data_IF_357966398434
#
_entry.id   IF_357966398434
#
_cell.length_a   1.000
_cell.length_b   1.000
_cell.length_c   1.000
_cell.angle_alpha   90.00
_cell.angle_beta   90.00
_cell.angle_gamma   90.00
#
_symmetry.space_group_name_H-M   'P 1'
#
loop_
_entity.id
_entity.type
_entity.pdbx_description
1 polymer ?
#
# COMPACT_ATOMS: atom_id res chain seq x y z
N UNK A 1 -30.37 34.91 1.41
CA UNK A 1 -29.60 34.38 2.32
C UNK A 1 -29.73 33.70 3.14
N UNK A 2 -28.72 32.36 3.53
CA UNK A 2 -29.10 31.82 4.89
C UNK A 2 -29.59 30.43 4.99
N UNK A 3 -29.59 28.97 5.00
CA UNK A 3 -27.71 29.07 5.30
C UNK A 3 -27.96 27.04 5.42
N UNK A 4 -27.67 26.01 4.50
CA UNK A 4 -27.94 24.58 4.09
C UNK A 4 -27.65 24.17 5.31
N UNK A 5 -27.80 23.58 6.28
CA UNK A 5 -26.79 22.48 7.14
C UNK A 5 -26.63 20.99 6.62
N UNK A 6 -25.59 20.94 6.37
CA UNK A 6 -24.55 19.71 5.73
C UNK A 6 -24.86 19.19 7.07
N UNK A 7 -25.16 18.25 7.10
CA UNK A 7 -24.99 17.06 8.15
C UNK A 7 -23.58 17.01 8.56
N UNK A 8 -22.78 17.42 9.08
CA UNK A 8 -21.20 16.39 9.23
C UNK A 8 -21.20 14.74 9.77
N UNK A 9 -21.14 13.82 8.74
CA UNK A 9 -21.20 12.51 8.76
C UNK A 9 -19.68 11.87 10.38
N UNK A 10 -20.43 11.92 11.48
CA UNK A 10 -20.14 11.78 12.84
C UNK A 10 -19.73 10.55 12.64
N UNK A 11 -18.06 10.07 12.22
CA UNK A 11 -17.24 8.59 12.24
C UNK A 11 -17.32 8.33 14.03
N UNK A 12 -18.13 8.10 14.36
CA UNK A 12 -18.25 7.09 16.09
C UNK A 12 -16.80 6.66 16.31
N UNK A 13 -15.77 6.90 17.01
CA UNK A 13 -14.57 6.33 17.19
C UNK A 13 -15.25 4.65 18.36
N UNK A 14 -15.07 3.96 17.33
CA UNK A 14 -15.53 2.31 17.91
C UNK A 14 -14.76 2.64 19.40
N UNK A 15 -15.70 2.63 20.08
CA UNK A 15 -15.77 2.08 21.78
C UNK A 15 -15.54 1.03 22.34
N UNK A 16 -14.31 0.35 22.01
CA UNK A 16 -13.93 -0.87 22.29
C UNK A 16 -14.10 -1.18 24.08
N UNK A 17 -14.47 -0.56 25.30
CA UNK A 17 -14.57 -0.52 26.60
C UNK A 17 -15.16 -1.47 27.09
N UNK A 18 -16.06 -2.21 26.58
CA UNK A 18 -17.27 -3.31 27.08
C UNK A 18 -16.54 -4.89 26.60
N UNK A 19 -15.79 -5.01 26.05
CA UNK A 19 -15.48 -6.73 25.65
C UNK A 19 -14.11 -6.92 26.26
N UNK A 20 -15.09 -8.03 27.48
CA UNK A 20 -14.34 -8.84 28.16
C UNK A 20 -13.58 -9.48 27.16
N UNK A 21 -12.36 -9.54 26.49
CA UNK A 21 -11.04 -10.55 25.76
C UNK A 21 -10.81 -11.63 26.57
N UNK A 22 -11.43 -13.27 26.29
CA UNK A 22 -10.78 -14.31 26.91
C UNK A 22 -9.04 -14.13 27.00
N UNK A 23 -8.02 -14.50 27.50
CA UNK A 23 -6.96 -14.39 27.36
C UNK A 23 -6.55 -14.95 26.02
N UNK A 24 -5.89 -13.54 25.84
CA UNK A 24 -5.25 -13.10 24.38
C UNK A 24 -4.13 -14.35 23.64
N UNK A 25 -4.57 -15.27 23.28
CA UNK A 25 -3.62 -16.15 22.57
C UNK A 25 -2.13 -15.00 21.74
N UNK A 26 -1.05 -15.22 22.64
CA UNK A 26 0.16 -14.41 21.94
C UNK A 26 -0.14 -14.36 20.86
N UNK A 27 0.01 -13.57 19.98
CA UNK A 27 0.52 -13.23 18.41
C UNK A 27 2.19 -13.32 18.09
N UNK A 28 1.94 -14.46 17.68
CA UNK A 28 3.22 -14.89 17.35
C UNK A 28 3.73 -14.39 16.39
N UNK A 29 5.25 -14.03 16.53
CA UNK A 29 5.56 -13.14 16.06
C UNK A 29 5.53 -11.39 15.68
N UNK A 30 4.21 -10.93 16.38
CA UNK A 30 4.16 -9.52 16.18
C UNK A 30 4.22 -8.93 17.15
N UNK A 31 5.19 -7.95 17.21
CA UNK A 31 5.51 -6.29 18.49
C UNK A 31 4.61 -5.70 18.52
N UNK A 32 4.01 -5.49 19.61
CA UNK A 32 3.18 -4.14 19.72
C UNK A 32 3.94 -2.73 19.96
N UNK A 33 3.26 -1.75 19.14
CA UNK A 33 4.01 -0.71 18.88
C UNK A 33 3.27 0.41 19.15
N UNK A 34 3.33 1.48 20.25
CA UNK A 34 2.56 2.06 20.31
C UNK A 34 3.18 3.49 19.47
N UNK A 35 2.76 3.76 18.71
CA UNK A 35 2.61 5.36 17.55
C UNK A 35 1.38 6.46 17.04
N UNK A 36 1.72 6.94 16.97
CA UNK A 36 0.92 8.39 16.43
C UNK A 36 0.91 8.06 15.34
N UNK A 37 -0.50 7.93 14.72
CA UNK A 37 -0.58 8.26 13.04
C UNK A 37 -1.72 9.19 12.86
N UNK A 38 -1.24 10.36 11.86
CA UNK A 38 -2.32 11.01 11.51
C UNK A 38 -3.69 10.56 10.87
N UNK A 39 -4.64 11.07 11.32
CA UNK A 39 -6.05 10.66 11.45
C UNK A 39 -6.50 10.68 9.42
N UNK A 40 -5.52 11.19 8.30
CA UNK A 40 -5.94 11.41 7.29
C UNK A 40 -5.38 10.13 7.10
N UNK A 41 -4.21 9.83 7.35
CA UNK A 41 -3.59 8.42 6.77
C UNK A 41 -4.45 7.39 7.14
N UNK A 42 -4.52 7.17 8.82
CA UNK A 42 -5.80 6.15 9.15
C UNK A 42 -6.58 5.76 8.33
N UNK A 43 -7.42 6.88 8.25
CA UNK A 43 -8.78 6.99 7.52
C UNK A 43 -8.90 6.56 6.17
N UNK A 44 -7.33 6.95 4.92
CA UNK A 44 -7.17 6.26 3.85
C UNK A 44 -6.41 4.16 3.73
N UNK A 45 -5.84 4.30 4.85
CA UNK A 45 -5.41 2.66 5.48
C UNK A 45 -7.27 2.17 5.01
N UNK A 46 -8.21 2.76 6.36
CA UNK A 46 -9.30 1.78 6.40
C UNK A 46 -10.50 1.77 4.70
N UNK A 47 -10.62 2.72 4.38
CA UNK A 47 -11.30 3.33 2.94
C UNK A 47 -10.74 2.06 1.98
N UNK A 48 -9.27 1.67 1.75
CA UNK A 48 -8.69 0.62 1.00
C UNK A 48 -8.87 -0.56 1.54
N UNK A 49 -8.85 -0.77 2.86
CA UNK A 49 -8.89 -2.19 3.27
C UNK A 49 -10.28 -2.90 2.95
N UNK A 50 -11.15 -1.81 3.34
CA UNK A 50 -12.86 -2.51 3.67
C UNK A 50 -13.09 -2.46 1.62
N UNK A 51 -12.47 -2.09 1.00
CA UNK A 51 -12.50 -2.01 -0.76
C UNK A 51 -11.99 -3.66 -1.03
N UNK A 52 -10.83 -4.03 -0.08
CA UNK A 52 -10.00 -4.93 -0.52
C UNK A 52 -10.41 -6.22 0.60
N UNK A 53 -11.76 -6.16 1.34
CA UNK A 53 -12.09 -6.64 2.54
C UNK A 53 -10.91 -7.75 3.31
N UNK A 54 -9.86 -6.62 3.46
CA UNK A 54 -9.49 -7.20 4.54
C UNK A 54 -9.15 -5.96 5.77
N UNK A 55 -8.34 -6.03 7.58
CA UNK A 55 -8.52 -5.49 7.93
C UNK A 55 -7.39 -4.57 7.73
N UNK A 56 -7.61 -2.93 8.07
CA UNK A 56 -6.65 -1.70 8.10
C UNK A 56 -4.89 -1.62 8.76
N UNK A 57 -5.52 -2.64 9.71
CA UNK A 57 -3.57 -3.17 9.98
C UNK A 57 -2.68 -3.99 9.40
N UNK A 58 -3.56 -4.75 8.81
CA UNK A 58 -3.00 -5.48 7.63
C UNK A 58 -2.42 -5.18 6.73
N UNK A 59 -3.39 -3.98 5.79
CA UNK A 59 -2.77 -3.15 4.84
C UNK A 59 -1.56 -2.51 5.34
N UNK A 60 -1.62 -1.84 6.49
CA UNK A 60 -0.24 -0.55 7.06
C UNK A 60 0.72 -1.80 7.45
N UNK A 61 0.19 -3.14 7.69
CA UNK A 61 2.08 -3.86 7.46
C UNK A 61 2.69 -4.15 6.45
N UNK A 62 1.59 -4.73 5.40
CA UNK A 62 1.84 -4.57 4.59
C UNK A 62 2.71 -3.20 3.82
N UNK A 63 2.38 -2.21 3.83
CA UNK A 63 2.71 -0.82 3.24
C UNK A 63 3.95 -0.61 4.00
N UNK A 64 3.80 -1.12 5.12
CA UNK A 64 5.76 -0.88 6.39
C UNK A 64 6.57 -1.80 5.76
N UNK A 65 6.19 -3.04 5.50
CA UNK A 65 6.98 -4.16 4.97
C UNK A 65 7.69 -3.98 3.49
N UNK A 66 6.56 -3.49 2.53
CA UNK A 66 7.16 -2.84 1.17
C UNK A 66 7.94 -1.75 1.14
N UNK A 67 7.90 -0.95 2.03
CA UNK A 67 8.54 0.32 2.00
C UNK A 67 10.02 -0.43 2.80
N UNK A 68 10.13 -1.03 3.82
CA UNK A 68 11.40 -1.55 4.71
C UNK A 68 12.27 -2.65 3.92
N UNK A 69 11.41 -3.78 2.92
CA UNK A 69 11.96 -4.73 2.53
C UNK A 69 11.84 -5.10 0.92
N UNK A 70 11.31 -3.56 0.84
CA UNK A 70 11.06 -3.51 -1.07
C UNK A 70 9.80 -4.39 -1.14
N UNK A 71 9.34 -4.03 -2.08
CA UNK A 71 8.30 -5.65 -2.99
C UNK A 71 9.29 -6.09 -3.90
N UNK A 72 9.61 -7.54 -3.60
CA UNK A 72 9.97 -8.57 -4.20
C UNK A 72 9.08 -8.70 -5.59
N UNK A 73 8.20 -9.08 -5.51
CA UNK A 73 7.46 -9.21 -6.91
C UNK A 73 7.89 -7.90 -7.60
N UNK A 74 7.42 -6.34 -8.03
CA UNK A 74 7.81 -5.50 -8.24
C UNK A 74 8.98 -5.08 -8.77
N UNK A 75 9.95 -5.31 -8.00
CA UNK A 75 11.60 -5.79 -8.57
C UNK A 75 11.61 -6.61 -9.55
N UNK A 76 11.00 -8.10 -9.53
CA UNK A 76 11.40 -8.70 -10.42
C UNK A 76 10.32 -8.84 -11.57
N UNK A 77 9.06 -7.70 -11.51
CA UNK A 77 8.38 -7.78 -12.97
C UNK A 77 8.97 -6.46 -13.63
N UNK A 78 9.36 -5.16 -12.77
CA UNK A 78 10.29 -4.57 -13.41
C UNK A 78 11.51 -4.37 -13.82
N UNK A 79 12.25 -5.65 -13.88
CA UNK A 79 13.41 -6.30 -14.58
C UNK A 79 12.75 -7.14 -15.61
N UNK A 80 11.51 -7.77 -15.66
CA UNK A 80 11.05 -8.59 -16.94
C UNK A 80 10.50 -7.76 -17.62
N UNK A 81 9.78 -6.79 -16.84
CA UNK A 81 9.70 -5.53 -18.25
C UNK A 81 10.28 -4.79 -18.96
N UNK A 82 11.61 -4.75 -17.96
CA UNK A 82 12.20 -3.97 -18.75
C UNK A 82 13.38 -4.57 -19.97
N UNK A 83 13.72 -6.04 -19.34
CA UNK A 83 13.79 -6.96 -20.64
C UNK A 83 13.36 -6.97 -21.78
N UNK A 84 12.18 -7.25 -21.60
CA UNK A 84 11.04 -6.88 -22.94
C UNK A 84 11.27 -5.50 -23.37
N UNK A 85 11.05 -4.61 -23.05
CA UNK A 85 10.97 -3.51 -23.65
C UNK A 85 12.18 -3.31 -24.24
N UNK A 86 13.44 -3.57 -23.72
CA UNK A 86 14.94 -3.79 -24.50
C UNK A 86 15.30 -4.55 -25.36
N UNK A 87 14.50 -5.74 -24.84
CA UNK A 87 14.57 -6.75 -26.82
C UNK A 87 13.82 -6.11 -27.57
N UNK A 88 12.81 -5.22 -27.76
CA UNK A 88 11.96 -4.79 -28.80
C UNK A 88 12.63 -3.17 -28.79
N UNK A 89 13.40 -2.43 -28.22
CA UNK A 89 13.82 -1.23 -28.63
C UNK A 89 15.00 -1.43 -29.47
N UNK A 90 15.87 -2.54 -28.71
CA UNK A 90 17.14 -3.17 -29.52
C UNK A 90 17.01 -2.92 -30.77
N UNK A 91 15.88 -3.60 -31.47
CA UNK A 91 15.67 -3.94 -32.93
C UNK A 91 15.37 -2.57 -33.90
N UNK A 92 15.62 -1.23 -33.45
CA UNK A 92 15.57 -0.15 -34.44
C UNK A 92 16.59 0.82 -34.95
N UNK A 93 17.49 0.69 -33.58
CA UNK A 93 18.74 0.97 -34.10
C UNK A 93 20.06 0.50 -35.43
N UNK A 94 19.60 0.85 -36.67
CA UNK A 94 20.23 0.71 -37.44
C UNK A 94 20.58 2.06 -37.77
N UNK A 95 22.16 2.15 -37.93
CA UNK A 95 22.52 3.02 -39.48
C UNK A 95 23.90 2.19 -39.75
N UNK A 96 23.42 2.49 -40.90
CA UNK A 96 24.21 2.79 -42.28
C UNK A 96 25.76 2.14 -42.69
N UNK A 97 26.16 1.44 -42.79
CA UNK A 97 27.50 0.64 -44.15
C UNK A 97 28.20 1.91 -44.55
N UNK A 98 29.48 2.23 -44.73
CA UNK A 98 30.31 2.85 -44.83
C UNK A 98 31.30 2.15 -45.18
N UNK A 99 31.67 1.66 -46.70
CA UNK A 99 32.89 1.39 -47.55
C UNK A 99 33.47 2.11 -47.88
N UNK A 100 35.05 2.01 -47.15
CA UNK A 100 36.22 2.37 -47.83
C UNK A 100 37.47 1.45 -47.57
N UNK A 101 37.72 1.04 -48.39
CA UNK A 101 38.79 1.26 -50.00
C UNK A 101 40.23 0.98 -48.95
#
# INVERSE_FOLDING_TARGET
MTRVLQKANKERPFDFNESRRGAALPHKGKVRVTIWLDEDVVAKFREQADAAGEGYQTRINRALRNEVFGDPLGAVVREAVRAEISALVGTSVVPAKTRKR
#
